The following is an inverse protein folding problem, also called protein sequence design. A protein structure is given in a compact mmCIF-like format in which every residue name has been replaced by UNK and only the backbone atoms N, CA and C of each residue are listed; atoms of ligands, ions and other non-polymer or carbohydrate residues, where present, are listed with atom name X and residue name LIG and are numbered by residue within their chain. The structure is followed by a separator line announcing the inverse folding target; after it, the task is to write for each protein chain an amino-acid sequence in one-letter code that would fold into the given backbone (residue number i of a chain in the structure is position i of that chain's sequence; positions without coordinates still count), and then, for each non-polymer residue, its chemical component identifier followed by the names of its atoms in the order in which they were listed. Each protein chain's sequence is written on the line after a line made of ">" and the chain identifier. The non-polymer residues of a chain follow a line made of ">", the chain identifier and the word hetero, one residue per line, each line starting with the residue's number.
data_IF_573379958930
#
_entry.id   IF_573379958930
#
_cell.length_a   1.000
_cell.length_b   1.000
_cell.length_c   1.000
_cell.angle_alpha   90.00
_cell.angle_beta   90.00
_cell.angle_gamma   90.00
#
_symmetry.space_group_name_H-M   'P 1'
#
loop_
_entity.id
_entity.type
_entity.pdbx_description
1 polymer ?
#
# COMPACT_ATOMS: atom_id res chain seq x y z
N UNK A 1 -17.48 -11.57 3.43
CA UNK A 1 -17.22 -9.82 3.41
C UNK A 1 -16.33 -9.45 4.62
N UNK A 2 -16.50 -8.39 4.52
CA UNK A 2 -15.61 -7.53 5.22
C UNK A 2 -16.51 -6.64 6.33
N UNK A 3 -16.48 -7.13 7.73
CA UNK A 3 -17.33 -6.93 8.48
C UNK A 3 -16.67 -6.62 9.16
N UNK A 4 -15.62 -6.62 9.37
CA UNK A 4 -14.73 -5.72 10.94
C UNK A 4 -13.76 -4.87 10.07
N UNK A 5 -13.17 -3.58 11.27
CA UNK A 5 -11.71 -3.00 10.73
C UNK A 5 -10.89 -3.03 12.13
N UNK A 6 -9.54 -2.60 11.91
CA UNK A 6 -9.17 -2.26 12.96
C UNK A 6 -8.13 -0.85 12.61
N UNK A 7 -7.70 0.02 13.17
CA UNK A 7 -6.94 0.85 12.94
C UNK A 7 -5.52 1.03 13.56
N UNK A 8 -4.11 1.31 12.64
CA UNK A 8 -3.34 1.79 13.27
C UNK A 8 -2.81 3.19 13.20
N UNK A 9 -2.39 3.65 14.19
CA UNK A 9 -2.05 4.96 13.95
C UNK A 9 -0.77 5.27 14.94
N UNK A 10 0.28 6.14 13.87
CA UNK A 10 1.18 6.31 13.88
C UNK A 10 1.18 7.20 15.26
N UNK A 11 2.23 7.16 16.09
CA UNK A 11 2.42 7.53 17.87
C UNK A 11 3.96 8.60 16.90
N UNK A 12 3.63 10.37 17.23
CA UNK A 12 5.54 11.17 17.16
C UNK A 12 5.83 10.48 18.17
N UNK A 13 7.12 10.58 17.88
CA UNK A 13 8.67 10.05 18.25
C UNK A 13 9.51 10.99 18.22
N UNK A 14 10.44 11.32 18.79
CA UNK A 14 11.63 12.18 18.94
C UNK A 14 12.31 12.03 17.45
N UNK A 15 12.38 10.70 17.38
CA UNK A 15 13.83 10.14 16.67
C UNK A 15 13.00 9.42 15.54
N UNK A 16 11.86 9.68 15.02
CA UNK A 16 11.48 8.98 14.07
C UNK A 16 9.75 10.03 13.52
N UNK A 17 9.94 10.34 12.51
CA UNK A 17 8.92 10.97 11.26
C UNK A 17 7.69 10.19 11.47
N UNK A 18 6.54 10.72 11.22
CA UNK A 18 5.63 10.37 10.66
C UNK A 18 5.81 8.82 9.87
N UNK A 19 5.97 9.67 8.50
CA UNK A 19 6.59 8.72 7.57
C UNK A 19 7.17 7.67 7.52
N UNK A 20 8.20 7.82 8.52
CA UNK A 20 8.97 6.30 8.74
C UNK A 20 8.43 5.73 9.44
N UNK A 21 7.50 5.55 10.24
CA UNK A 21 6.20 4.76 11.12
C UNK A 21 5.38 4.65 10.45
N UNK A 22 4.40 5.18 9.59
CA UNK A 22 4.13 4.77 8.13
C UNK A 22 4.75 3.63 7.00
N UNK A 23 5.77 3.73 6.63
CA UNK A 23 6.94 3.02 5.97
C UNK A 23 6.86 1.70 6.79
N UNK A 24 7.42 1.77 8.34
CA UNK A 24 7.36 0.17 9.35
C UNK A 24 6.19 -0.43 9.07
N UNK A 25 5.11 0.47 9.01
CA UNK A 25 3.91 0.32 9.54
C UNK A 25 3.55 -0.56 8.10
N UNK A 26 3.25 -0.21 7.49
CA UNK A 26 3.01 -0.94 5.65
C UNK A 26 4.08 -2.48 5.45
N UNK A 27 5.40 -2.19 5.97
CA UNK A 27 6.42 -3.21 5.33
C UNK A 27 5.83 -4.56 6.67
N UNK A 28 5.87 -4.12 7.91
CA UNK A 28 5.22 -5.44 8.73
C UNK A 28 3.78 -6.17 8.03
N UNK A 29 2.72 -5.06 7.94
CA UNK A 29 1.91 -5.60 7.07
C UNK A 29 1.98 -6.06 5.59
N UNK A 30 2.97 -5.66 4.81
CA UNK A 30 3.47 -6.22 3.81
C UNK A 30 3.69 -7.92 3.76
N UNK A 31 4.21 -8.47 5.08
CA UNK A 31 4.92 -9.77 5.70
C UNK A 31 3.60 -10.19 5.88
N UNK A 32 2.47 -9.92 6.64
CA UNK A 32 1.50 -10.67 7.15
C UNK A 32 0.11 -10.84 5.78
N UNK A 33 -0.01 -10.27 5.02
CA UNK A 33 -0.76 -10.19 4.21
C UNK A 33 -0.95 -11.01 2.99
N UNK A 34 0.29 -11.70 2.73
CA UNK A 34 0.14 -12.85 2.04
C UNK A 34 -0.35 -13.98 2.98
N UNK A 35 -0.44 -14.08 4.03
CA UNK A 35 -0.98 -15.63 4.45
C UNK A 35 -2.38 -15.58 4.32
N UNK A 36 -3.35 -13.80 4.28
CA UNK A 36 -4.92 -14.21 4.27
C UNK A 36 -5.18 -13.80 3.00
N UNK A 37 -4.36 -13.12 2.19
CA UNK A 37 -4.90 -13.00 0.54
C UNK A 37 -4.76 -13.46 -0.52
N UNK A 38 -4.01 -15.04 -0.17
CA UNK A 38 -3.66 -15.97 -0.77
C UNK A 38 -4.90 -16.40 -1.10
N UNK A 39 -6.38 -16.81 -0.38
CA UNK A 39 -7.27 -17.75 -0.21
C UNK A 39 -7.82 -17.28 -1.41
N UNK A 40 -8.43 -18.40 -1.96
CA UNK A 40 -9.50 -18.41 -3.20
C UNK A 40 -11.04 -17.88 -2.75
N UNK A 41 -11.20 -17.25 -1.34
CA UNK A 41 -12.00 -16.59 -0.96
C UNK A 41 -11.85 -15.29 -0.61
N UNK A 42 -12.22 -14.69 -1.39
CA UNK A 42 -12.24 -12.72 -1.04
C UNK A 42 -12.58 -12.42 0.30
N UNK A 43 -13.74 -13.09 1.01
CA UNK A 43 -14.18 -13.15 2.21
C UNK A 43 -12.68 -13.35 3.23
N UNK A 44 -11.83 -14.17 2.31
CA UNK A 44 -10.08 -14.39 3.67
C UNK A 44 -9.73 -12.77 3.49
N UNK A 45 -9.85 -12.34 2.69
CA UNK A 45 -9.07 -10.87 2.46
C UNK A 45 -9.10 -9.83 2.79
N UNK A 46 -7.86 -9.37 3.99
CA UNK A 46 -7.47 -8.08 4.49
C UNK A 46 -7.19 -6.99 3.28
N UNK A 47 -7.98 -5.99 3.33
CA UNK A 47 -7.89 -4.86 3.22
C UNK A 47 -7.25 -3.97 3.79
N UNK A 48 -6.74 -2.97 2.68
CA UNK A 48 -5.86 -1.99 3.46
C UNK A 48 -6.66 -0.39 2.88
N UNK A 49 -6.42 0.09 3.86
CA UNK A 49 -7.61 1.66 3.46
C UNK A 49 -6.74 3.46 4.32
N UNK A 50 -6.46 4.12 3.57
CA UNK A 50 -6.05 5.26 4.69
C UNK A 50 -7.11 6.81 5.07
N UNK A 51 -7.67 6.24 6.32
CA UNK A 51 -8.39 7.62 6.74
C UNK A 51 -7.93 8.57 6.95
N UNK A 52 -6.87 8.84 7.04
CA UNK A 52 -6.25 9.91 6.59
C UNK A 52 -5.85 10.62 5.66
N UNK A 53 -6.18 9.70 4.31
CA UNK A 53 -5.56 9.96 3.12
C UNK A 53 -5.79 12.12 2.93
N UNK A 54 -4.58 12.52 1.97
CA UNK A 54 -4.76 13.49 1.84
C UNK A 54 -4.59 15.09 2.78
N UNK A 55 -4.47 14.26 4.12
CA UNK A 55 -4.22 15.29 5.30
C UNK A 55 -2.48 15.43 4.44
N UNK A 56 -2.65 16.94 4.23
CA UNK A 56 -1.43 18.02 3.65
C UNK A 56 -0.76 17.32 3.11
N UNK A 57 -1.40 16.51 1.92
CA UNK A 57 -0.99 16.08 1.00
C UNK A 57 -0.10 14.38 0.91
N UNK A 58 -0.66 13.90 2.32
CA UNK A 58 0.10 12.72 2.36
C UNK A 58 -1.01 11.34 2.71
N UNK A 59 -0.30 10.17 2.73
CA UNK A 59 -1.15 9.09 3.52
C UNK A 59 -1.92 8.91 4.80
N UNK A 60 -1.63 10.35 5.47
CA UNK A 60 -1.59 10.59 7.14
C UNK A 60 -0.95 9.26 7.59
N UNK A 61 -1.33 9.52 9.08
CA UNK A 61 -1.03 8.53 10.32
C UNK A 61 -1.78 7.71 10.68
N UNK A 62 -2.75 7.26 9.68
CA UNK A 62 -3.77 6.44 9.91
C UNK A 62 -3.53 5.18 8.86
N UNK A 63 -3.41 3.82 9.19
CA UNK A 63 -3.73 2.99 8.27
C UNK A 63 -4.95 2.05 9.08
N UNK A 64 -6.28 1.68 8.35
CA UNK A 64 -7.16 0.88 8.47
C UNK A 64 -6.97 -0.35 7.77
N UNK A 65 -7.02 -1.33 8.69
CA UNK A 65 -7.65 -2.36 8.13
C UNK A 65 -8.55 -2.88 7.83
N UNK A 66 -9.28 -3.98 7.00
CA UNK A 66 -10.36 -4.31 7.09
C UNK A 66 -10.50 -5.80 6.15
N UNK A 67 -11.55 -6.63 6.83
CA UNK A 67 -11.35 -8.13 6.91
C UNK A 67 -12.40 -8.72 7.68
N UNK A 68 -12.49 -10.10 7.63
CA UNK A 68 -13.23 -10.99 8.73
C UNK A 68 -12.86 -10.54 10.68
N UNK A 69 -13.76 -11.06 11.13
CA UNK A 69 -13.65 -10.64 12.57
C UNK A 69 -12.12 -11.32 12.75
N UNK A 70 -12.27 -13.02 12.87
CA UNK A 70 -11.29 -13.71 13.37
C UNK A 70 -9.79 -13.35 12.54
N UNK A 71 -9.78 -13.49 11.07
CA UNK A 71 -8.27 -12.90 10.56
C UNK A 71 -7.47 -11.65 11.08
N UNK A 72 -8.51 -10.63 11.49
CA UNK A 72 -8.01 -9.38 11.78
C UNK A 72 -7.78 -9.88 13.20
N UNK A 73 -8.34 -10.53 13.87
CA UNK A 73 -7.93 -10.95 15.18
C UNK A 73 -6.55 -11.50 15.51
N UNK A 74 -6.16 -12.56 14.49
CA UNK A 74 -5.08 -13.55 14.00
C UNK A 74 -4.27 -12.54 13.65
N UNK A 75 -4.27 -11.43 13.04
CA UNK A 75 -3.36 -10.43 11.94
C UNK A 75 -2.96 -9.18 13.56
N UNK A 76 -3.83 -9.31 14.55
CA UNK A 76 -3.48 -7.68 15.55
C UNK A 76 -2.62 -8.81 16.38
N UNK A 77 -2.30 -10.03 16.80
CA UNK A 77 -1.16 -10.57 17.71
C UNK A 77 0.07 -10.47 16.90
N UNK A 78 -0.33 -10.58 15.71
CA UNK A 78 1.40 -10.11 14.84
C UNK A 78 1.49 -8.98 14.59
N UNK A 79 1.02 -8.07 15.02
CA UNK A 79 0.92 -6.50 15.12
C UNK A 79 1.84 -5.97 16.71
N UNK A 80 2.07 -6.82 17.21
CA UNK A 80 2.68 -6.70 18.27
C UNK A 80 3.74 -5.76 18.06
N UNK A 81 5.08 -6.02 17.19
CA UNK A 81 6.26 -5.05 17.16
C UNK A 81 6.00 -3.95 16.99
N UNK A 82 4.62 -3.46 16.64
CA UNK A 82 4.44 -1.67 16.18
C UNK A 82 4.15 -1.26 17.54
N UNK A 83 3.64 -1.65 18.52
CA UNK A 83 3.33 -0.98 19.92
C UNK A 83 4.09 -0.21 20.77
N UNK A 84 5.17 0.04 20.22
CA UNK A 84 6.53 1.12 20.82
C UNK A 84 6.46 2.39 19.83
N UNK A 85 5.42 2.34 18.82
CA UNK A 85 5.52 3.48 17.88
C UNK A 85 4.34 3.87 17.21
N UNK A 86 3.35 2.66 17.19
CA UNK A 86 2.54 2.81 16.65
C UNK A 86 1.11 2.47 17.97
N UNK A 87 -0.18 2.99 17.74
CA UNK A 87 -1.35 2.60 18.68
C UNK A 87 -1.88 1.89 17.85
N UNK A 88 -1.97 0.47 18.17
CA UNK A 88 -2.60 -0.72 17.31
C UNK A 88 -4.24 -0.69 17.95
N UNK A 89 -5.22 -0.25 17.37
CA UNK A 89 -6.50 -0.33 17.87
C UNK A 89 -7.31 -1.80 18.34
N UNK A 90 -8.15 -1.77 18.88
CA UNK A 90 -8.98 -2.89 18.89
C UNK A 90 -9.64 -3.34 17.33
N UNK A 91 -10.19 -4.56 17.26
CA UNK A 91 -10.95 -4.91 15.92
C UNK A 91 -12.72 -4.79 16.27
N UNK A 92 -12.89 -4.09 15.84
CA UNK A 92 -14.40 -3.64 15.74
C UNK A 92 -15.16 -3.80 14.42
N UNK A 93 -16.60 -3.72 14.78
CA UNK A 93 -17.34 -3.96 13.55
C UNK A 93 -17.29 -2.36 12.83
N UNK A 94 -17.72 -2.84 11.37
CA UNK A 94 -18.05 -1.50 10.20
C UNK A 94 -19.37 -0.69 10.86
N UNK A 95 -19.29 0.38 11.20
CA UNK A 95 -20.07 0.88 11.29
C UNK A 95 -21.91 0.52 10.55
N UNK A 96 -23.11 0.44 10.82
CA UNK A 96 -24.23 0.51 9.25
C UNK A 96 -24.09 1.41 8.64
N UNK A 97 -23.49 3.03 9.51
CA UNK A 97 -23.75 4.00 8.61
C UNK A 97 -21.96 4.62 8.27
N UNK A 98 -22.06 4.14 6.90
CA UNK A 98 -20.78 4.37 6.12
C UNK A 98 -20.70 6.06 5.43
N UNK A 99 -20.11 6.58 5.32
CA UNK A 99 -19.71 7.61 4.39
C UNK A 99 -19.93 7.33 2.85
N UNK A 100 -19.63 5.85 2.62
CA UNK A 100 -18.92 5.43 1.39
C UNK A 100 -17.89 4.68 1.14
N UNK A 101 -17.66 3.72 -0.10
CA UNK A 101 -16.58 2.84 -0.08
C UNK A 101 -15.89 3.67 -0.93
N UNK A 102 -14.16 3.36 -0.89
CA UNK A 102 -13.20 3.49 -1.48
C UNK A 102 -12.14 2.36 -1.99
N UNK A 103 -11.36 2.82 -2.92
CA UNK A 103 -10.30 1.87 -3.75
C UNK A 103 -9.14 2.59 -3.89
N UNK A 104 -8.47 1.77 -3.31
CA UNK A 104 -6.60 2.29 -2.96
C UNK A 104 -5.98 1.23 -3.81
N UNK A 105 -5.55 1.86 -4.93
CA UNK A 105 -4.54 1.20 -5.81
C UNK A 105 -3.34 1.66 -5.87
N UNK A 106 -2.48 0.92 -6.00
CA UNK A 106 -0.40 1.22 -6.44
C UNK A 106 -0.80 1.47 -7.35
N UNK A 107 -0.53 3.00 -7.64
CA UNK A 107 0.05 3.54 -8.84
C UNK A 107 1.94 3.15 -9.18
N UNK A 108 2.31 2.22 -9.82
CA UNK A 108 3.88 2.01 -9.89
C UNK A 108 3.56 3.22 -10.96
N UNK A 109 4.56 4.44 -11.05
CA UNK A 109 5.09 5.03 -11.78
C UNK A 109 6.16 4.99 -12.33
N UNK A 110 6.28 4.82 -14.01
CA UNK A 110 7.45 4.18 -14.65
C UNK A 110 8.06 5.17 -15.31
N UNK A 111 9.56 5.41 -14.59
CA UNK A 111 10.03 6.92 -14.78
C UNK A 111 11.80 6.13 -15.73
N UNK A 112 12.55 7.20 -15.40
CA UNK A 112 13.82 7.26 -16.05
C UNK A 112 14.76 5.48 -15.15
N UNK A 113 14.11 4.89 -14.15
CA UNK A 113 14.51 3.74 -13.56
C UNK A 113 13.92 2.76 -13.70
N UNK A 114 12.73 3.07 -14.54
CA UNK A 114 11.91 1.14 -15.36
C UNK A 114 12.53 1.46 -16.90
N UNK A 115 12.90 2.71 -17.58
CA UNK A 115 13.34 2.55 -18.97
C UNK A 115 14.78 1.89 -18.06
N UNK A 116 15.41 2.44 -17.51
CA UNK A 116 16.71 1.57 -17.06
C UNK A 116 16.70 -0.21 -17.34
N UNK A 117 15.76 -0.68 -16.17
CA UNK A 117 15.55 -2.06 -15.95
C UNK A 117 14.50 -2.52 -17.27
N UNK A 118 14.16 -1.62 -18.40
CA UNK A 118 13.27 -2.64 -19.09
C UNK A 118 14.87 -2.16 -20.07
N UNK A 119 15.52 -1.56 -20.38
CA UNK A 119 16.97 -1.72 -21.69
C UNK A 119 17.70 -3.34 -20.68
N UNK A 120 17.86 -3.27 -20.01
CA UNK A 120 18.71 -4.64 -18.81
C UNK A 120 17.80 -5.83 -19.42
N UNK A 121 16.43 -5.71 -19.28
CA UNK A 121 15.45 -6.94 -19.67
C UNK A 121 15.21 -7.34 -21.43
N UNK A 122 15.66 -6.11 -22.07
CA UNK A 122 15.56 -6.66 -23.47
C UNK A 122 16.97 -6.79 -24.23
N UNK A 123 18.01 -6.41 -23.28
CA UNK A 123 19.46 -6.86 -23.54
C UNK A 123 19.94 -8.02 -22.93
N UNK A 124 19.14 -8.80 -22.36
CA UNK A 124 19.42 -10.08 -21.33
C UNK A 124 18.56 -10.82 -22.33
N UNK A 125 17.56 -10.56 -23.37
CA UNK A 125 17.05 -11.62 -23.94
C UNK A 125 17.64 -11.79 -25.06
N UNK A 126 17.65 -13.35 -25.45
CA UNK A 126 18.57 -13.76 -27.29
C UNK A 126 17.94 -13.10 -28.10
N UNK A 127 16.69 -12.68 -28.64
CA UNK A 127 16.77 -11.32 -29.70
C UNK A 127 17.52 -10.16 -29.60
N UNK A 128 17.70 -9.68 -29.30
CA UNK A 128 18.56 -8.64 -28.40
C UNK A 128 18.02 -7.31 -29.73
N UNK A 129 16.62 -6.86 -29.47
CA UNK A 129 15.53 -6.60 -29.85
C UNK A 129 15.58 -4.64 -28.95
N UNK A 130 16.74 -4.20 -28.93
CA UNK A 130 17.00 -3.11 -28.10
C UNK A 130 17.30 -2.46 -29.84
N UNK A 131 16.67 -1.10 -30.09
CA UNK A 131 16.92 -0.54 -30.97
C UNK A 131 16.20 1.28 -29.96
N UNK A 132 17.53 2.13 -30.69
CA UNK A 132 17.35 3.23 -30.33
C UNK A 132 16.00 3.95 -30.54
N UNK A 133 15.20 3.87 -31.44
CA UNK A 133 13.77 3.98 -31.37
C UNK A 133 13.13 3.74 -30.56
N UNK A 134 13.29 2.13 -30.17
CA UNK A 134 12.59 2.27 -28.73
C UNK A 134 13.21 2.76 -27.61
N UNK A 135 14.28 3.27 -27.33
CA UNK A 135 14.56 3.70 -26.25
C UNK A 135 13.92 5.01 -26.44
N UNK A 136 13.95 5.54 -27.60
CA UNK A 136 13.61 7.56 -27.75
C UNK A 136 11.68 7.14 -27.52
N UNK A 137 11.11 6.11 -27.59
CA UNK A 137 9.79 5.96 -27.53
C UNK A 137 9.59 5.77 -26.12
N UNK A 138 10.28 4.46 -25.23
CA UNK A 138 10.30 4.78 -23.98
C UNK A 138 10.29 5.92 -23.15
N UNK A 139 11.29 7.14 -23.47
CA UNK A 139 11.62 7.99 -22.83
C UNK A 139 10.79 8.66 -22.70
N UNK A 140 9.91 9.19 -24.07
CA UNK A 140 8.80 10.05 -24.44
C UNK A 140 7.98 9.57 -23.67
N UNK A 141 7.45 8.16 -23.56
CA UNK A 141 6.14 7.95 -23.11
C UNK A 141 6.48 7.69 -21.22
N UNK A 142 7.75 8.18 -20.41
CA UNK A 142 7.92 7.79 -19.21
C UNK A 142 7.85 9.38 -18.67
N UNK A 143 8.28 10.65 -19.94
CA UNK A 143 8.63 11.71 -19.69
C UNK A 143 7.32 12.34 -19.25
N UNK A 144 6.43 12.46 -19.93
CA UNK A 144 5.01 12.74 -19.96
C UNK A 144 4.42 12.70 -17.88
N UNK A 145 4.20 13.95 -17.74
CA UNK A 145 4.32 14.30 -16.30
C UNK A 145 2.38 13.97 -16.17
N UNK A 146 1.92 12.80 -15.93
CA UNK A 146 0.92 12.44 -15.16
C UNK A 146 -0.13 13.21 -13.70
N UNK A 147 -0.70 14.70 -14.23
CA UNK A 147 -1.72 14.95 -13.27
C UNK A 147 -2.25 14.25 -12.34
N UNK A 148 -1.72 14.16 -10.85
CA UNK A 148 -2.38 13.84 -9.79
C UNK A 148 -3.80 14.20 -9.57
N UNK A 149 -4.93 13.49 -9.66
CA UNK A 149 -6.33 13.88 -9.96
C UNK A 149 -6.64 14.56 -8.94
N UNK A 150 -7.03 15.90 -9.00
CA UNK A 150 -8.18 16.81 -8.49
C UNK A 150 -9.55 16.13 -8.33
N UNK A 151 -9.95 16.27 -6.85
CA UNK A 151 -11.37 16.19 -7.24
C UNK A 151 -12.36 15.91 -8.62
#
# INVERSE_FOLDING_TARGET
>A
MQTHYLDLKAIPQEDLTPSQVMSDMMQILHRHLPAYNNSEREEDHIAVSFPAYRQRVTLGGIIRLHGGKEHLFDLHDSLTPLTGYALVGAVMEVPVKIKGYATFSRKQYKGAAAARRMKARYTSRKDKTWTNELANAIVKKYSSHVPVPAR
#
